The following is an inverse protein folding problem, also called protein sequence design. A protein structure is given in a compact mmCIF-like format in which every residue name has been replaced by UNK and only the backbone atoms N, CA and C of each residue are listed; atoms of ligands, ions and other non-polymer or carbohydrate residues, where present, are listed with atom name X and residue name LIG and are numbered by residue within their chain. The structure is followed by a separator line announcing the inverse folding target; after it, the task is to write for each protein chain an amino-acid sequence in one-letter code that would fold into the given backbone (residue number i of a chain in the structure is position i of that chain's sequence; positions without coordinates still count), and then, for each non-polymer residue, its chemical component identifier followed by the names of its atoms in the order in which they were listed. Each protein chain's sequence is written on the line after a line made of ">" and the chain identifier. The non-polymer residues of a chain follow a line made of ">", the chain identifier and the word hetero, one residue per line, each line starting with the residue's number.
data_IF_536107391145
#
_entry.id   IF_536107391145
#
_cell.length_a   1.000
_cell.length_b   1.000
_cell.length_c   1.000
_cell.angle_alpha   90.00
_cell.angle_beta   90.00
_cell.angle_gamma   90.00
#
_symmetry.space_group_name_H-M   'P 1'
#
loop_
_entity.id
_entity.type
_entity.pdbx_description
1 polymer ?
#
# COMPACT_ATOMS: atom_id res chain seq x y z
N UNK A 1 17.56 -13.14 3.23
CA UNK A 1 16.25 -13.68 3.01
C UNK A 1 15.85 -12.69 2.10
N UNK A 2 15.45 -12.76 0.45
CA UNK A 2 14.94 -12.06 -0.16
C UNK A 2 13.31 -11.00 0.20
N UNK A 3 13.64 -9.77 0.78
CA UNK A 3 12.38 -9.15 1.18
C UNK A 3 11.51 -9.36 -0.26
N UNK A 4 10.77 -10.31 -0.43
CA UNK A 4 9.69 -10.61 -1.09
C UNK A 4 8.80 -9.11 -1.25
N UNK A 5 8.61 -8.59 -2.39
CA UNK A 5 7.56 -7.52 -2.61
C UNK A 5 6.07 -7.98 -2.24
N UNK A 6 5.83 -7.35 -1.36
CA UNK A 6 4.61 -7.64 -0.76
C UNK A 6 3.75 -6.21 -1.00
N UNK A 7 3.41 -5.78 -1.75
CA UNK A 7 2.13 -4.48 -2.11
C UNK A 7 1.20 -5.45 -1.48
N UNK A 8 0.77 -5.58 -0.73
CA UNK A 8 -0.80 -6.07 -0.11
C UNK A 8 -1.31 -4.55 -0.86
N UNK A 9 -1.87 -4.26 -1.93
CA UNK A 9 -2.22 -3.26 -2.24
C UNK A 9 -3.82 -2.72 -1.17
N UNK A 10 -4.58 -3.24 -0.83
CA UNK A 10 -5.59 -3.71 0.14
C UNK A 10 -5.64 -4.41 1.49
N UNK A 11 -6.54 -3.68 2.40
CA UNK A 11 -7.02 -4.47 3.83
C UNK A 11 -7.23 -5.59 3.60
N UNK A 12 -8.28 -6.37 2.62
CA UNK A 12 -8.67 -7.77 2.23
C UNK A 12 -7.30 -8.57 2.40
N UNK A 13 -5.70 -7.97 1.12
CA UNK A 13 -5.15 -9.15 1.29
C UNK A 13 -3.91 -9.21 2.41
N UNK A 14 -4.66 -8.60 3.23
CA UNK A 14 -4.03 -8.70 4.96
C UNK A 14 -4.65 -9.93 5.26
N UNK A 15 -5.52 -9.74 5.20
CA UNK A 15 -6.86 -10.93 5.90
C UNK A 15 -7.10 -11.67 5.78
N UNK A 16 -6.76 -11.93 4.08
CA UNK A 16 -6.49 -13.10 3.60
C UNK A 16 -5.26 -13.79 4.03
N UNK A 17 -4.67 -13.09 4.30
CA UNK A 17 -2.89 -13.53 4.50
C UNK A 17 -2.88 -14.51 5.94
N UNK A 18 -3.71 -14.09 6.89
CA UNK A 18 -4.33 -14.63 8.06
C UNK A 18 -4.15 -16.07 8.24
N UNK A 19 -3.63 -17.07 8.74
CA UNK A 19 -4.39 -18.24 9.15
C UNK A 19 -5.61 -18.61 9.07
N UNK A 20 -6.00 -20.12 8.60
CA UNK A 20 -7.44 -20.54 8.79
C UNK A 20 -7.87 -20.31 9.94
N UNK A 21 -7.35 -20.62 11.21
CA UNK A 21 -7.96 -20.70 12.57
C UNK A 21 -8.28 -19.31 12.58
N UNK A 22 -7.75 -18.39 12.35
CA UNK A 22 -8.02 -16.21 13.16
C UNK A 22 -8.92 -16.53 12.00
N UNK A 23 -8.97 -17.07 10.71
CA UNK A 23 -10.52 -16.61 9.48
C UNK A 23 -11.60 -16.79 10.01
N UNK A 24 -11.74 -18.20 10.21
CA UNK A 24 -12.76 -18.78 11.01
C UNK A 24 -13.71 -18.21 12.51
N UNK A 25 -12.51 -17.52 13.16
CA UNK A 25 -13.07 -16.69 14.47
C UNK A 25 -13.28 -15.45 13.86
N UNK A 26 -12.76 -14.81 13.01
CA UNK A 26 -13.20 -13.85 12.65
C UNK A 26 -14.50 -13.98 12.22
N UNK A 27 -15.53 -14.77 10.99
CA UNK A 27 -16.03 -15.36 10.66
C UNK A 27 -17.27 -15.72 11.66
N UNK A 28 -17.20 -15.96 12.87
CA UNK A 28 -17.97 -15.77 13.97
C UNK A 28 -18.59 -14.67 13.91
N UNK A 29 -18.41 -13.08 14.18
CA UNK A 29 -18.67 -12.27 14.11
C UNK A 29 -19.36 -11.70 12.71
N UNK A 30 -20.73 -11.29 13.06
CA UNK A 30 -21.58 -10.77 11.45
C UNK A 30 -21.45 -9.70 10.88
N UNK A 31 -20.60 -8.82 11.73
CA UNK A 31 -20.11 -7.54 11.44
C UNK A 31 -19.32 -7.74 10.25
N UNK A 32 -18.02 -8.47 10.29
CA UNK A 32 -17.00 -8.64 9.66
C UNK A 32 -17.40 -9.81 7.99
N UNK A 33 -18.28 -10.28 8.15
CA UNK A 33 -19.35 -11.58 7.36
C UNK A 33 -19.55 -10.36 5.96
N UNK A 34 -19.97 -8.90 6.77
CA UNK A 34 -20.68 -8.20 6.07
C UNK A 34 -19.87 -7.12 5.29
N UNK A 35 -18.59 -7.08 6.19
CA UNK A 35 -17.57 -5.85 5.67
C UNK A 35 -16.72 -6.54 4.25
N UNK A 36 -16.41 -8.03 4.52
CA UNK A 36 -15.65 -9.02 3.38
C UNK A 36 -16.64 -8.95 2.43
N UNK A 37 -18.02 -9.02 2.73
CA UNK A 37 -19.34 -9.10 1.49
C UNK A 37 -19.03 -7.62 0.61
N UNK A 38 -19.11 -6.38 1.47
CA UNK A 38 -18.58 -5.50 0.72
C UNK A 38 -17.53 -4.97 0.33
N UNK A 39 -16.53 -5.74 0.65
CA UNK A 39 -15.09 -5.55 0.03
C UNK A 39 -14.89 -6.57 -1.35
N UNK A 40 -15.76 -7.53 -1.47
CA UNK A 40 -15.72 -8.16 -2.24
C UNK A 40 -15.85 -7.91 -3.79
N UNK A 41 -15.03 -8.80 -4.93
CA UNK A 41 -15.63 -7.72 -6.24
C UNK A 41 -17.06 -8.26 -6.60
N UNK A 42 -17.57 -7.26 -7.56
CA UNK A 42 -19.24 -7.43 -7.94
C UNK A 42 -19.51 -9.22 -8.46
N UNK A 43 -18.70 -9.78 -8.67
CA UNK A 43 -18.78 -11.27 -9.43
C UNK A 43 -18.48 -12.21 -8.12
N UNK A 44 -17.74 -11.81 -7.56
CA UNK A 44 -17.73 -12.52 -6.48
C UNK A 44 -18.63 -12.21 -4.97
N UNK A 45 -19.20 -11.25 -5.36
CA UNK A 45 -20.41 -10.64 -4.35
C UNK A 45 -21.58 -11.46 -4.84
N UNK A 46 -21.66 -11.37 -6.13
CA UNK A 46 -22.64 -12.46 -6.89
C UNK A 46 -23.01 -13.61 -6.46
N UNK A 47 -21.62 -14.63 -7.00
CA UNK A 47 -21.85 -16.04 -5.93
C UNK A 47 -21.98 -16.42 -4.73
N UNK A 48 -21.64 -15.34 -3.84
CA UNK A 48 -21.57 -15.59 -2.25
C UNK A 48 -23.14 -15.46 -2.06
N UNK A 49 -23.88 -14.28 -3.00
CA UNK A 49 -25.21 -14.03 -2.78
C UNK A 49 -26.42 -15.49 -3.38
N UNK A 50 -25.67 -15.83 -4.46
CA UNK A 50 -26.48 -16.33 -5.73
C UNK A 50 -26.80 -18.13 -4.50
N UNK A 51 -25.68 -18.65 -3.86
CA UNK A 51 -24.88 -19.34 -3.25
C UNK A 51 -25.48 -19.98 -1.56
N UNK A 52 -25.98 -18.29 -0.90
CA UNK A 52 -26.34 -18.44 0.38
C UNK A 52 -27.10 -19.14 1.12
N UNK A 53 -28.71 -19.56 0.19
CA UNK A 53 -29.32 -19.90 0.46
C UNK A 53 -29.03 -21.50 -0.39
N UNK A 54 -27.88 -21.80 -0.83
CA UNK A 54 -27.89 -23.35 -1.24
C UNK A 54 -27.21 -24.19 -0.23
N UNK A 55 -27.74 -24.96 -0.02
CA UNK A 55 -27.22 -26.22 1.01
C UNK A 55 -26.23 -27.31 0.51
N UNK A 56 -25.50 -27.04 -0.79
CA UNK A 56 -24.82 -27.91 -1.14
C UNK A 56 -24.02 -27.56 -2.05
N UNK A 57 -22.93 -27.97 -2.62
CA UNK A 57 -21.51 -27.96 -2.86
C UNK A 57 -22.45 -27.63 -4.32
N UNK A 58 -21.31 -26.61 -5.34
CA UNK A 58 -21.92 -26.36 -6.85
C UNK A 58 -20.28 -26.40 -7.57
N UNK A 59 -20.34 -27.19 -8.35
CA UNK A 59 -19.25 -28.01 -9.54
C UNK A 59 -18.68 -26.44 -9.58
N UNK A 60 -17.52 -26.45 -10.19
CA UNK A 60 -16.93 -25.43 -10.78
C UNK A 60 -17.12 -25.08 -12.38
N UNK A 61 -17.60 -26.22 -13.19
CA UNK A 61 -18.13 -26.14 -14.29
C UNK A 61 -19.49 -25.19 -14.26
N UNK A 62 -20.27 -25.54 -13.22
CA UNK A 62 -21.62 -24.66 -13.48
C UNK A 62 -21.30 -23.16 -13.38
N UNK A 63 -20.39 -22.94 -12.18
CA UNK A 63 -19.89 -21.59 -12.11
C UNK A 63 -19.26 -20.83 -12.85
N UNK A 64 -18.73 -21.58 -14.14
CA UNK A 64 -18.36 -21.02 -15.00
C UNK A 64 -19.17 -20.78 -16.21
N UNK A 65 -20.58 -21.40 -16.42
CA UNK A 65 -21.69 -20.99 -17.28
C UNK A 65 -22.36 -20.02 -16.45
N UNK A 66 -22.34 -19.53 -15.54
CA UNK A 66 -22.90 -18.35 -15.14
C UNK A 66 -22.21 -16.83 -15.29
N UNK A 67 -21.24 -17.07 -16.66
CA UNK A 67 -20.42 -15.94 -16.90
C UNK A 67 -20.47 -16.07 -18.35
N UNK A 68 -20.68 -14.91 -19.08
CA UNK A 68 -20.42 -14.64 -20.58
C UNK A 68 -19.15 -14.85 -20.94
N UNK A 69 -18.04 -15.14 -22.30
CA UNK A 69 -16.75 -15.65 -22.70
C UNK A 69 -15.98 -14.45 -21.89
N UNK A 70 -16.46 -13.30 -22.02
CA UNK A 70 -15.66 -11.92 -21.86
C UNK A 70 -15.56 -11.85 -20.57
N UNK A 71 -15.71 -12.26 -19.78
CA UNK A 71 -16.14 -12.29 -18.49
C UNK A 71 -14.89 -13.63 -17.59
N UNK A 72 -14.46 -14.86 -18.50
CA UNK A 72 -13.40 -15.50 -17.93
C UNK A 72 -12.29 -14.59 -16.77
N UNK A 73 -11.63 -13.99 -17.00
CA UNK A 73 -10.71 -13.61 -16.68
C UNK A 73 -11.34 -12.87 -14.88
N UNK A 74 -12.32 -12.00 -15.10
CA UNK A 74 -12.87 -11.59 -13.97
C UNK A 74 -13.39 -13.01 -12.56
N UNK A 75 -13.90 -13.71 -13.29
CA UNK A 75 -14.20 -15.17 -13.09
C UNK A 75 -13.29 -15.69 -12.37
N UNK A 76 -11.90 -16.04 -13.08
CA UNK A 76 -10.85 -16.58 -11.88
C UNK A 76 -10.55 -16.00 -11.01
N UNK A 77 -10.32 -14.72 -11.30
CA UNK A 77 -9.58 -13.51 -10.14
C UNK A 77 -11.10 -13.70 -9.36
N UNK A 78 -12.07 -13.89 -9.43
CA UNK A 78 -12.84 -13.82 -8.42
C UNK A 78 -13.09 -15.38 -7.33
N UNK A 79 -13.02 -16.59 -8.05
CA UNK A 79 -13.08 -17.39 -7.46
C UNK A 79 -11.48 -17.53 -6.68
N UNK A 80 -10.67 -17.10 -6.88
CA UNK A 80 -9.43 -17.52 -6.23
C UNK A 80 -9.22 -16.46 -4.79
N UNK A 81 -9.90 -15.43 -5.29
CA UNK A 81 -10.33 -14.42 -4.14
C UNK A 81 -11.06 -15.15 -2.92
N UNK A 82 -12.42 -15.69 -3.49
CA UNK A 82 -13.27 -16.31 -2.24
C UNK A 82 -12.45 -17.42 -1.79
N UNK A 83 -11.54 -18.44 -2.65
CA UNK A 83 -10.43 -19.36 -1.67
C UNK A 83 -9.81 -18.87 -1.13
N UNK A 84 -9.01 -17.70 -1.68
CA UNK A 84 -8.11 -17.34 -0.82
C UNK A 84 -8.52 -17.04 0.60
N UNK A 85 -9.66 -16.29 0.96
CA UNK A 85 -10.81 -15.57 2.01
C UNK A 85 -11.55 -17.06 2.87
N UNK A 86 -10.70 -17.94 1.90
CA UNK A 86 -11.79 -19.49 2.48
C UNK A 86 -13.22 -19.23 3.17
N UNK A 87 -13.72 -18.01 1.84
CA UNK A 87 -15.26 -17.96 2.11
C UNK A 87 -15.89 -19.16 1.22
N UNK A 88 -15.02 -19.52 -0.17
CA UNK A 88 -15.11 -20.61 -0.39
C UNK A 88 -13.98 -22.02 0.32
N UNK A 89 -14.39 -23.13 0.18
CA UNK A 89 -14.04 -24.21 0.53
C UNK A 89 -13.99 -25.42 -0.91
N UNK A 90 -12.88 -25.85 -1.05
CA UNK A 90 -12.43 -26.66 -2.40
C UNK A 90 -12.66 -27.80 -1.83
N UNK A 91 -13.67 -28.60 -2.47
CA UNK A 91 -13.61 -29.90 -2.11
C UNK A 91 -13.85 -30.65 -3.68
N UNK A 92 -12.53 -31.78 -3.76
CA UNK A 92 -12.11 -32.47 -5.32
C UNK A 92 -13.32 -34.05 -4.83
N UNK A 93 -14.38 -33.88 -5.64
CA UNK A 93 -14.86 -35.32 -5.91
C UNK A 93 -14.18 -35.95 -6.83
N UNK A 94 -14.55 -37.44 -6.18
CA UNK A 94 -13.67 -38.95 -6.83
C UNK A 94 -13.29 -38.44 -8.39
N UNK A 95 -14.13 -38.13 -8.99
CA UNK A 95 -13.94 -37.75 -10.86
C UNK A 95 -13.00 -36.66 -10.96
N UNK A 96 -12.42 -36.04 -10.23
CA UNK A 96 -11.52 -34.91 -10.32
C UNK A 96 -11.66 -33.59 -10.53
N UNK A 97 -13.65 -33.39 -10.76
CA UNK A 97 -14.32 -32.37 -10.47
C UNK A 97 -14.08 -31.63 -9.49
N UNK A 98 -13.50 -30.38 -9.51
CA UNK A 98 -13.66 -29.02 -8.63
C UNK A 98 -15.08 -28.80 -8.05
N UNK A 99 -15.13 -29.12 -6.43
CA UNK A 99 -16.76 -28.13 -6.13
C UNK A 99 -16.11 -27.39 -4.99
N UNK A 100 -17.59 -26.41 -4.87
CA UNK A 100 -16.86 -25.18 -4.29
C UNK A 100 -18.54 -25.20 -2.90
N UNK A 101 -17.84 -24.71 -2.01
CA UNK A 101 -18.84 -24.95 -0.62
C UNK A 101 -18.64 -23.56 0.18
N UNK A 102 -19.92 -22.62 0.06
CA UNK A 102 -19.62 -21.69 1.39
C UNK A 102 -19.07 -21.87 2.59
N UNK A 103 -18.26 -21.00 3.48
CA UNK A 103 -17.97 -21.42 4.49
C UNK A 103 -19.35 -21.39 5.82
N UNK A 104 -20.02 -22.63 6.67
CA UNK A 104 -20.94 -22.76 6.83
C UNK A 104 -20.73 -21.67 8.07
N UNK A 105 -19.78 -21.40 8.55
CA UNK A 105 -20.18 -20.50 9.78
C UNK A 105 -20.09 -18.64 9.00
N UNK A 106 -19.61 -18.66 7.91
CA UNK A 106 -19.82 -17.37 7.26
C UNK A 106 -21.10 -17.32 6.65
N UNK A 107 -21.61 -18.48 5.97
CA UNK A 107 -23.27 -18.74 5.34
C UNK A 107 -23.85 -18.23 6.63
N UNK A 108 -24.22 -19.04 7.33
CA UNK A 108 -25.26 -18.98 8.89
C UNK A 108 -25.03 -17.43 9.42
N UNK A 109 -24.09 -17.13 9.48
CA UNK A 109 -23.78 -15.62 10.06
C UNK A 109 -24.38 -14.10 9.06
N UNK A 110 -24.20 -14.94 7.76
CA UNK A 110 -24.59 -13.43 6.56
C UNK A 110 -26.38 -14.04 6.50
N UNK A 111 -26.61 -15.34 6.76
CA UNK A 111 -27.83 -15.31 6.69
C UNK A 111 -29.06 -15.00 7.64
N UNK A 112 -28.44 -14.94 8.89
CA UNK A 112 -28.45 -14.75 10.14
C UNK A 112 -28.85 -12.62 10.33
N UNK A 113 -28.32 -12.48 9.51
CA UNK A 113 -27.92 -10.95 9.37
C UNK A 113 -28.97 -10.57 8.51
N UNK A 114 -29.04 -10.70 7.42
CA UNK A 114 -30.09 -10.39 6.11
C UNK A 114 -31.62 -10.82 6.91
N UNK A 115 -31.70 -11.87 7.66
CA UNK A 115 -33.10 -12.10 7.87
C UNK A 115 -33.30 -10.77 9.27
N UNK A 116 -32.48 -11.03 10.00
CA UNK A 116 -32.79 -10.33 11.49
C UNK A 116 -32.91 -9.28 11.53
N UNK A 117 -32.33 -8.51 10.40
CA UNK A 117 -31.55 -7.16 10.55
C UNK A 117 -30.30 -6.72 11.24
N UNK A 118 -29.26 -6.11 10.60
CA UNK A 118 -28.07 -5.90 11.43
C UNK A 118 -28.44 -5.01 12.88
N UNK A 119 -28.70 -4.91 13.77
CA UNK A 119 -28.63 -4.19 15.01
C UNK A 119 -26.94 -3.40 14.26
N UNK A 120 -26.91 -2.67 14.46
CA UNK A 120 -25.35 -2.14 14.42
C UNK A 120 -24.61 -2.17 16.32
N UNK A 121 -23.40 -2.22 15.78
CA UNK A 121 -22.46 -2.90 17.24
C UNK A 121 -22.59 -1.89 18.46
N UNK A 122 -22.61 -0.50 18.26
CA UNK A 122 -23.25 0.51 19.22
C UNK A 122 -24.57 1.41 18.26
N UNK A 123 -25.06 1.35 19.33
CA UNK A 123 -26.50 2.83 18.97
C UNK A 123 -25.70 4.22 19.13
N UNK A 124 -25.83 4.76 18.45
CA UNK A 124 -25.34 6.62 18.32
C UNK A 124 -26.33 6.90 19.28
N UNK A 125 -25.42 7.79 20.29
CA UNK A 125 -25.93 8.95 21.26
C UNK A 125 -26.94 9.42 21.04
N UNK A 126 -28.29 9.67 21.84
CA UNK A 126 -29.26 10.72 21.42
C UNK A 126 -28.55 11.87 21.37
N UNK A 127 -29.23 12.87 20.45
CA UNK A 127 -28.57 14.13 20.43
C UNK A 127 -29.13 14.85 21.19
N UNK A 128 -29.64 14.31 22.42
CA UNK A 128 -29.84 15.69 23.82
C UNK A 128 -28.69 15.10 24.84
N UNK A 129 -27.86 14.25 24.44
CA UNK A 129 -26.97 14.21 25.44
C UNK A 129 -25.81 14.78 24.52
N UNK A 130 -25.32 14.87 23.10
CA UNK A 130 -24.56 15.19 22.33
C UNK A 130 -24.77 16.76 22.46
N UNK A 131 -23.57 17.83 23.04
CA UNK A 131 -23.10 18.95 22.52
C UNK A 131 -23.77 19.30 20.90
N UNK A 132 -22.70 20.41 20.51
CA UNK A 132 -22.56 20.58 19.18
C UNK A 132 -21.59 19.07 18.48
N UNK A 133 -22.44 19.15 17.78
CA UNK A 133 -21.90 17.72 16.79
C UNK A 133 -21.01 18.55 16.01
N UNK A 134 -19.67 18.49 15.05
CA UNK A 134 -19.61 19.04 13.81
C UNK A 134 -20.25 18.60 12.91
N UNK A 135 -20.33 19.56 11.77
CA UNK A 135 -20.09 19.26 10.20
C UNK A 135 -20.04 18.20 10.09
N UNK A 136 -20.39 17.66 8.63
CA UNK A 136 -19.65 17.06 7.48
C UNK A 136 -18.91 17.60 7.18
N UNK A 137 -18.52 18.87 6.54
CA UNK A 137 -17.42 19.46 6.36
C UNK A 137 -16.55 19.78 7.18
N UNK A 138 -16.68 20.19 9.00
CA UNK A 138 -15.75 20.08 9.38
C UNK A 138 -14.75 18.88 9.92
N UNK A 139 -15.63 17.77 9.79
CA UNK A 139 -15.33 16.19 10.08
C UNK A 139 -14.28 15.74 9.08
N UNK A 140 -14.58 16.27 7.85
CA UNK A 140 -13.63 15.84 6.44
C UNK A 140 -12.56 16.82 6.56
N UNK A 141 -12.63 18.29 6.66
CA UNK A 141 -11.26 18.78 7.07
C UNK A 141 -10.42 18.76 8.30
N UNK A 142 -11.05 18.47 9.23
CA UNK A 142 -10.06 17.39 10.57
C UNK A 142 -9.34 17.06 10.26
N UNK A 143 -10.35 15.25 9.72
CA UNK A 143 -10.07 14.07 9.25
C UNK A 143 -8.35 14.49 8.25
N UNK A 144 -8.48 15.23 7.54
CA UNK A 144 -7.36 15.79 6.39
C UNK A 144 -6.08 16.10 7.08
N UNK A 145 -6.72 17.60 8.11
CA UNK A 145 -5.52 18.08 8.70
C UNK A 145 -5.07 17.31 9.61
N UNK A 146 -5.83 16.24 10.26
CA UNK A 146 -4.79 15.01 11.33
C UNK A 146 -3.72 14.33 10.58
N UNK A 147 -4.68 13.79 9.34
CA UNK A 147 -3.51 12.80 8.28
C UNK A 147 -2.59 13.64 7.74
N UNK A 148 -2.16 14.80 7.62
CA UNK A 148 -1.51 15.27 7.09
C UNK A 148 -0.22 15.62 8.27
N UNK A 149 -0.83 16.55 9.50
CA UNK A 149 0.19 16.18 10.87
C UNK A 149 0.39 15.04 11.05
N UNK A 150 0.05 13.25 10.96
CA UNK A 150 0.46 12.26 11.36
C UNK A 150 1.56 12.17 9.75
N UNK A 151 1.30 12.48 8.71
CA UNK A 151 2.29 12.39 7.19
C UNK A 151 3.57 12.55 7.38
N UNK A 152 3.45 14.19 8.25
CA UNK A 152 4.42 15.37 8.51
C UNK A 152 5.81 14.64 9.53
N UNK A 153 4.71 14.18 10.92
CA UNK A 153 5.51 13.61 11.91
C UNK A 153 6.26 12.57 11.11
N UNK A 154 5.46 11.38 10.32
CA UNK A 154 6.41 10.49 9.64
C UNK A 154 7.80 10.58 9.17
N UNK A 155 7.76 11.93 8.03
CA UNK A 155 8.91 12.40 7.55
C UNK A 155 9.73 13.02 8.45
N UNK A 156 9.47 14.29 8.87
CA UNK A 156 10.20 14.93 9.50
C UNK A 156 9.57 15.01 11.14
N UNK A 157 9.97 14.54 12.13
CA UNK A 157 9.56 14.52 13.44
C UNK A 157 10.24 16.02 13.85
N UNK A 158 10.94 16.84 13.36
CA UNK A 158 11.22 18.11 14.48
C UNK A 158 10.25 18.75 14.03
N UNK A 159 9.25 18.95 13.24
CA UNK A 159 8.39 19.73 12.38
C UNK A 159 6.70 20.16 12.85
N UNK A 160 6.51 18.81 13.28
CA UNK A 160 5.15 18.48 13.98
C UNK A 160 4.76 19.22 15.14
N UNK A 161 3.95 19.70 14.94
CA UNK A 161 3.58 21.12 15.79
C UNK A 161 2.65 20.58 16.97
N UNK A 162 1.90 19.45 16.88
CA UNK A 162 0.95 18.84 17.72
C UNK A 162 2.23 17.20 17.88
N UNK A 163 2.41 16.93 19.43
CA UNK A 163 2.75 15.65 19.84
C UNK A 163 1.92 14.96 19.72
N UNK A 164 2.11 13.65 18.70
CA UNK A 164 1.05 12.77 18.52
C UNK A 164 1.07 11.49 19.53
N UNK A 165 0.23 11.33 20.03
CA UNK A 165 0.15 9.99 21.47
C UNK A 165 0.94 8.25 21.28
N UNK A 166 1.29 9.01 19.83
CA UNK A 166 1.94 7.35 19.12
C UNK A 166 3.26 7.35 20.10
N UNK A 167 3.47 5.89 20.58
CA UNK A 167 4.90 5.69 21.27
C UNK A 167 5.81 6.07 20.50
N UNK A 168 7.43 6.41 20.91
CA UNK A 168 8.37 6.18 19.60
C UNK A 168 8.81 5.03 19.13
N UNK A 169 8.64 4.03 19.47
CA UNK A 169 8.56 2.67 18.83
C UNK A 169 7.75 2.42 18.47
N UNK A 170 6.71 2.64 18.53
CA UNK A 170 5.63 2.82 16.99
C UNK A 170 5.83 3.34 16.11
N UNK A 171 6.32 4.53 16.06
CA UNK A 171 6.68 5.43 15.13
C UNK A 171 7.81 5.06 14.11
N UNK A 172 8.77 4.45 14.74
CA UNK A 172 9.72 3.50 14.30
C UNK A 172 9.10 2.26 13.40
N UNK A 173 8.19 2.04 13.89
CA UNK A 173 7.34 0.72 12.97
C UNK A 173 6.75 1.13 11.65
N UNK A 174 6.11 2.66 11.93
CA UNK A 174 6.07 3.13 10.69
C UNK A 174 7.21 3.80 9.25
N UNK A 175 7.95 4.03 10.29
CA UNK A 175 9.11 4.39 9.37
C UNK A 175 9.67 3.23 8.80
N UNK A 176 9.75 2.09 9.55
CA UNK A 176 10.28 0.90 9.41
C UNK A 176 10.17 1.00 7.51
N UNK A 177 11.15 0.57 6.77
CA UNK A 177 10.93 0.73 5.35
C UNK A 177 10.87 1.63 4.83
N UNK A 178 9.93 3.09 5.24
CA UNK A 178 9.89 4.42 4.42
C UNK A 178 10.82 5.41 4.72
N UNK A 179 11.73 5.03 5.86
CA UNK A 179 12.94 6.21 6.51
C UNK A 179 14.09 5.42 6.34
N UNK A 180 15.48 5.47 5.78
CA UNK A 180 16.27 5.35 5.97
C UNK A 180 16.97 5.02 7.73
N UNK A 181 17.11 3.95 7.86
CA UNK A 181 17.95 3.99 9.93
C UNK A 181 19.07 3.92 9.71
N UNK A 182 20.01 4.54 8.61
CA UNK A 182 21.95 4.67 9.01
C UNK A 182 22.10 5.72 9.24
N UNK A 183 21.02 7.52 8.96
CA UNK A 183 21.58 7.94 9.31
C UNK A 183 21.40 9.04 10.30
N UNK A 184 22.02 10.10 11.03
CA UNK A 184 21.64 10.90 11.96
C UNK A 184 20.46 11.73 11.63
N UNK A 185 20.17 12.04 10.65
CA UNK A 185 18.97 13.09 9.92
C UNK A 185 18.27 11.62 9.01
N UNK A 186 17.07 11.21 9.50
CA UNK A 186 16.24 10.27 8.69
C UNK A 186 15.95 10.89 7.28
N UNK A 187 16.30 9.69 6.10
CA UNK A 187 15.95 10.17 4.68
C UNK A 187 14.91 9.30 4.45
N UNK A 188 14.12 9.91 3.21
CA UNK A 188 13.26 8.84 2.66
C UNK A 188 13.67 7.68 1.71
N UNK A 189 13.06 6.72 1.54
CA UNK A 189 13.83 5.81 1.03
C UNK A 189 12.38 5.79 -0.55
N UNK A 190 13.44 5.32 -1.15
CA UNK A 190 12.22 4.55 -2.38
C UNK A 190 10.70 4.28 -2.16
N UNK A 191 10.79 3.20 -1.56
CA UNK A 191 9.37 2.88 -0.29
C UNK A 191 8.64 3.80 -0.05
N UNK A 192 9.12 5.00 0.58
CA UNK A 192 8.97 6.05 1.14
C UNK A 192 8.37 6.92 0.68
N UNK A 193 9.21 7.36 -0.53
CA UNK A 193 8.44 8.39 -1.71
C UNK A 193 7.23 7.59 -2.55
N UNK A 194 7.31 6.43 -2.81
CA UNK A 194 6.08 5.79 -3.18
C UNK A 194 5.02 5.49 -2.59
N UNK A 195 4.88 5.76 -0.95
CA UNK A 195 4.32 5.71 -0.26
C UNK A 195 3.39 6.90 -0.03
N UNK A 196 4.35 8.16 -0.11
CA UNK A 196 3.68 9.42 -0.14
C UNK A 196 3.20 9.83 -1.86
N UNK A 197 3.26 9.27 -2.88
CA UNK A 197 2.85 8.85 -4.28
C UNK A 197 1.12 8.60 -3.89
N UNK A 198 1.32 7.38 -3.29
CA UNK A 198 -0.46 6.73 -2.73
C UNK A 198 -1.64 7.23 -2.94
N UNK A 199 -2.40 7.02 -3.22
CA UNK A 199 -4.00 7.93 -2.72
C UNK A 199 -4.34 7.61 -1.09
N UNK A 200 -4.70 8.16 -0.65
CA UNK A 200 -4.84 8.31 1.23
C UNK A 200 -5.55 7.03 1.29
N UNK A 201 -6.37 6.59 1.11
CA UNK A 201 -6.89 5.08 1.40
C UNK A 201 -5.82 3.79 1.24
N UNK A 202 -5.14 3.93 0.28
CA UNK A 202 -3.68 3.32 0.56
C UNK A 202 -2.93 3.83 0.88
N UNK A 203 -2.67 5.04 1.60
CA UNK A 203 -1.69 5.24 2.42
C UNK A 203 -2.05 4.72 4.01
N UNK A 204 -3.57 4.81 3.89
CA UNK A 204 -3.83 5.00 5.45
C UNK A 204 -3.91 3.63 5.91
N UNK A 205 -4.03 2.28 4.35
CA UNK A 205 -3.86 1.13 4.59
C UNK A 205 -2.49 0.47 4.89
N UNK A 206 -1.68 0.59 4.41
CA UNK A 206 -0.29 0.73 4.43
C UNK A 206 -0.04 0.69 6.28
N UNK A 207 -0.49 1.77 6.68
CA UNK A 207 0.01 2.33 8.23
C UNK A 207 -0.93 1.44 9.03
N UNK A 208 -2.17 1.19 8.71
CA UNK A 208 -2.84 0.35 9.34
C UNK A 208 -2.34 -1.49 9.42
N UNK A 209 -2.10 -1.72 8.21
CA UNK A 209 -1.46 -2.75 8.37
C UNK A 209 -0.21 -3.03 9.20
N UNK A 210 0.90 -2.23 9.02
CA UNK A 210 2.00 -1.99 10.05
C UNK A 210 1.15 -2.13 11.64
N UNK A 211 0.23 -1.08 12.01
CA UNK A 211 -0.11 -1.59 12.89
C UNK A 211 -0.43 -2.42 13.31
N UNK A 212 -1.22 -2.88 12.60
CA UNK A 212 -1.78 -4.82 13.00
C UNK A 212 -0.39 -5.54 13.57
N UNK A 213 0.34 -5.60 12.51
CA UNK A 213 1.49 -6.34 12.71
C UNK A 213 2.12 -6.25 13.52
N UNK A 214 2.20 -4.83 14.43
CA UNK A 214 2.94 -4.96 15.61
C UNK A 214 2.09 -4.96 16.85
N UNK A 215 0.66 -5.30 16.88
CA UNK A 215 -0.28 -5.41 17.78
C UNK A 215 0.33 -6.50 18.56
N UNK A 216 0.90 -7.65 18.37
CA UNK A 216 1.15 -9.17 19.12
C UNK A 216 2.14 -8.67 19.64
N UNK A 217 3.37 -7.33 19.61
CA UNK A 217 4.13 -7.40 20.62
C UNK A 217 3.55 -6.40 21.64
N UNK A 218 2.58 -5.65 21.68
CA UNK A 218 1.76 -4.99 22.53
C UNK A 218 0.50 -5.80 23.13
N UNK A 219 0.53 -7.26 22.66
CA UNK A 219 -0.17 -8.49 23.67
C UNK A 219 -1.65 -7.87 23.42
N UNK A 220 -2.09 -7.38 21.99
CA UNK A 220 -3.27 -7.50 21.47
C UNK A 220 -3.28 -8.25 20.27
N UNK A 221 -4.27 -8.96 20.36
CA UNK A 221 -4.76 -9.97 19.25
C UNK A 221 -4.92 -9.19 18.17
N UNK A 222 -4.54 -9.62 17.12
CA UNK A 222 -4.50 -8.91 15.60
C UNK A 222 -6.33 -9.16 15.24
N UNK A 223 -6.38 -10.30 15.76
CA UNK A 223 -8.19 -10.60 15.38
C UNK A 223 -9.19 -9.96 16.18
N UNK A 224 -8.92 -9.25 17.98
CA UNK A 224 -9.31 -8.40 17.83
C UNK A 224 -9.61 -7.45 17.49
N UNK A 225 -8.47 -6.73 17.07
CA UNK A 225 -7.98 -5.32 16.12
C UNK A 225 -9.06 -5.01 15.41
N UNK A 226 -8.66 -6.24 14.46
CA UNK A 226 -9.30 -6.04 12.88
C UNK A 226 -10.86 -6.22 13.11
N UNK A 227 -11.56 -6.97 13.89
CA UNK A 227 -12.62 -6.75 14.29
C UNK A 227 -13.53 -5.59 14.68
N UNK A 228 -12.55 -4.91 15.37
CA UNK A 228 -12.65 -3.36 16.13
C UNK A 228 -12.78 -2.39 14.51
N UNK A 229 -11.63 -3.06 14.04
CA UNK A 229 -11.50 -1.75 12.59
C UNK A 229 -12.90 -1.99 11.77
N UNK A 230 -12.95 -3.22 11.43
CA UNK A 230 -14.31 -3.30 10.64
C UNK A 230 -15.54 -2.91 10.85
N UNK A 231 -15.44 -2.84 12.32
CA UNK A 231 -16.99 -2.94 13.31
C UNK A 231 -16.57 -1.09 13.45
N UNK A 232 -15.84 -0.31 13.31
CA UNK A 232 -15.72 1.04 12.96
C UNK A 232 -16.28 1.55 11.54
N UNK A 233 -16.03 0.70 10.55
CA UNK A 233 -16.52 1.27 9.55
C UNK A 233 -17.81 0.93 9.40
N UNK A 234 -18.81 0.44 9.94
CA UNK A 234 -20.12 0.21 10.12
C UNK A 234 -20.65 1.49 10.85
N UNK A 235 -19.97 2.24 11.69
CA UNK A 235 -20.56 3.48 12.04
C UNK A 235 -20.81 4.36 11.22
N UNK A 236 -22.14 5.46 11.63
CA UNK A 236 -22.67 6.39 10.92
C UNK A 236 -20.86 7.06 10.84
N UNK A 237 -21.16 7.66 9.60
CA UNK A 237 -20.17 9.54 10.22
C UNK A 237 -21.32 10.76 10.47
N UNK A 238 -20.18 11.28 11.37
CA UNK A 238 -21.44 12.46 11.65
C UNK A 238 -21.48 12.10 13.33
N UNK A 239 -22.12 10.68 13.10
CA UNK A 239 -22.84 10.42 14.40
C UNK A 239 -22.17 10.04 15.82
N UNK A 240 -22.32 10.49 17.27
CA UNK A 240 -21.37 10.13 18.42
C UNK A 240 -21.92 8.86 18.76
N UNK A 241 -20.92 8.08 19.50
CA UNK A 241 -20.58 7.35 20.35
C UNK A 241 -20.23 7.05 21.11
N UNK A 242 -20.64 6.56 22.26
CA UNK A 242 -20.26 6.23 23.92
C UNK A 242 -18.90 5.32 23.94
N UNK A 243 -17.42 6.12 24.58
CA UNK A 243 -16.52 5.36 24.91
C UNK A 243 -16.61 4.31 26.38
N UNK A 244 -17.50 4.69 27.15
CA UNK A 244 -17.57 3.67 28.23
C UNK A 244 -18.03 2.56 27.68
N UNK A 245 -18.62 2.31 26.88
CA UNK A 245 -19.01 0.82 26.25
C UNK A 245 -17.95 0.11 25.78
N UNK A 246 -16.53 0.91 25.67
CA UNK A 246 -15.27 0.17 24.87
C UNK A 246 -14.39 -0.53 26.14
N UNK A 247 -13.91 -1.47 25.62
CA UNK A 247 -12.75 -2.16 26.81
C UNK A 247 -11.10 -0.93 26.79
N UNK A 248 -10.56 -0.99 27.88
CA UNK A 248 -9.50 -0.47 27.73
C UNK A 248 -8.37 -0.66 26.44
N UNK A 249 -8.34 -1.59 25.64
CA UNK A 249 -7.79 -1.99 24.93
C UNK A 249 -8.08 -1.01 23.32
N UNK A 250 -9.68 -1.33 23.35
CA UNK A 250 -10.34 -0.45 22.38
C UNK A 250 -10.29 1.03 22.70
N UNK A 251 -10.03 1.35 23.98
CA UNK A 251 -10.07 3.24 24.11
C UNK A 251 -8.31 3.64 23.74
N UNK A 252 -7.78 2.61 24.23
CA UNK A 252 -6.07 2.88 23.41
C UNK A 252 -5.80 3.16 22.17
N UNK A 253 -6.68 1.63 21.60
CA UNK A 253 -6.85 2.26 19.64
C UNK A 253 -7.40 3.27 19.28
N UNK A 254 -8.45 3.78 19.70
CA UNK A 254 -9.28 4.81 19.77
C UNK A 254 -8.91 5.81 19.42
N UNK A 255 -7.49 6.45 20.86
CA UNK A 255 -6.48 6.83 21.25
C UNK A 255 -5.75 7.41 19.50
N UNK A 256 -4.79 6.30 19.55
CA UNK A 256 -4.34 6.03 18.48
C UNK A 256 -4.85 6.44 17.00
N UNK A 257 -6.14 5.65 16.89
CA UNK A 257 -6.65 6.24 15.61
C UNK A 257 -7.39 7.63 15.78
N UNK A 258 -7.55 8.06 16.49
CA UNK A 258 -7.56 9.88 16.56
C UNK A 258 -6.79 10.48 15.81
N UNK A 259 -5.16 9.63 16.59
CA UNK A 259 -4.64 10.67 15.87
C UNK A 259 -4.03 10.56 14.21
N UNK A 260 -4.51 9.46 14.02
CA UNK A 260 -4.83 9.16 12.03
C UNK A 260 -5.73 10.39 11.63
N UNK A 261 -6.54 11.04 12.65
CA UNK A 261 -7.96 11.10 12.44
C UNK A 261 -9.11 10.40 11.81
N UNK A 262 -9.02 9.30 11.87
CA UNK A 262 -9.70 8.27 11.75
C UNK A 262 -11.33 8.62 12.61
N UNK A 263 -10.93 8.95 13.71
CA UNK A 263 -11.98 9.51 14.73
C UNK A 263 -11.78 10.84 15.15
N UNK A 264 -12.73 11.57 15.79
CA UNK A 264 -12.88 12.75 16.60
C UNK A 264 -13.59 12.23 17.66
N UNK A 265 -12.26 12.90 18.70
CA UNK A 265 -12.81 12.46 20.13
C UNK A 265 -13.31 13.55 20.59
N UNK A 266 -14.57 13.84 21.22
CA UNK A 266 -15.12 15.05 21.85
C UNK A 266 -15.48 14.09 23.51
N UNK A 267 -14.76 14.97 24.28
CA UNK A 267 -15.89 15.17 26.36
C UNK A 267 -16.67 16.27 26.33
N UNK A 268 -17.75 15.39 27.03
CA UNK A 268 -19.11 16.58 27.48
C UNK A 268 -18.57 16.12 28.64
N UNK A 269 -19.53 17.24 29.81
CA UNK A 269 -19.32 17.29 31.31
C UNK A 269 -18.89 16.43 31.83
N UNK A 270 -19.76 15.19 31.62
CA UNK A 270 -19.82 14.02 32.60
C UNK A 270 -19.61 12.38 31.23
N UNK A 271 -19.72 12.64 30.21
CA UNK A 271 -19.76 11.48 29.23
C UNK A 271 -18.52 11.66 27.82
N UNK A 272 -17.93 11.04 27.49
CA UNK A 272 -16.80 10.92 26.39
C UNK A 272 -17.04 10.47 25.20
N UNK A 273 -17.15 10.48 23.95
CA UNK A 273 -17.79 10.12 23.03
C UNK A 273 -16.13 10.38 21.74
N UNK A 274 -16.86 9.53 21.04
CA UNK A 274 -16.25 9.25 19.54
C UNK A 274 -17.17 10.14 18.36
N UNK A 275 -16.16 10.19 17.33
CA UNK A 275 -17.32 10.46 16.10
C UNK A 275 -16.23 9.85 14.99
N UNK A 276 -16.67 9.05 14.10
CA UNK A 276 -16.12 7.86 13.59
C UNK A 276 -15.85 9.39 11.77
N UNK A 277 -15.10 9.71 11.22
CA UNK A 277 -14.26 10.47 9.64
C UNK A 277 -14.93 9.14 8.76
N UNK A 278 -15.00 9.94 7.50
CA UNK A 278 -15.08 9.19 6.36
C UNK A 278 -13.95 8.28 6.22
N UNK A 279 -12.45 8.78 6.51
CA UNK A 279 -11.71 8.10 6.65
C UNK A 279 -12.11 6.16 7.46
N UNK A 280 -12.50 6.60 8.47
CA UNK A 280 -13.24 5.13 8.93
C UNK A 280 -14.09 4.06 8.14
N UNK A 281 -15.10 5.00 7.70
CA UNK A 281 -15.83 4.06 6.76
C UNK A 281 -15.42 3.58 5.71
N UNK A 282 -14.15 4.23 4.92
CA UNK A 282 -13.97 3.77 3.84
C UNK A 282 -12.94 2.35 3.96
N UNK A 283 -12.69 2.23 4.91
CA UNK A 283 -11.71 0.98 5.43
C UNK A 283 -12.70 -0.03 4.99
N UNK A 284 -13.57 -0.63 5.12
CA UNK A 284 -14.56 -1.49 4.35
C UNK A 284 -15.00 -1.26 2.95
N UNK A 285 -14.98 -0.48 2.55
CA UNK A 285 -15.49 0.44 0.99
C UNK A 285 -14.10 0.10 -0.08
N UNK A 286 -13.17 -0.64 0.49
CA UNK A 286 -11.65 -0.43 -0.19
C UNK A 286 -11.76 -0.85 -1.85
N UNK A 287 -12.74 -1.54 -2.54
CA UNK A 287 -12.83 -2.40 -3.93
C UNK A 287 -14.26 -1.59 -4.62
N UNK A 288 -14.98 -0.98 -4.35
CA UNK A 288 -15.83 -0.09 -4.80
C UNK A 288 -16.13 1.15 -4.83
N UNK A 289 -15.54 1.78 -6.09
CA UNK A 289 -14.97 2.95 -6.74
C UNK A 289 -14.32 4.00 -5.68
N UNK A 290 -13.03 3.78 -6.32
CA UNK A 290 -12.36 5.06 -5.56
C UNK A 290 -11.46 5.86 -6.82
N UNK A 291 -12.74 5.41 -7.91
CA UNK A 291 -12.42 6.70 -9.12
C UNK A 291 -12.71 7.81 -9.11
N UNK A 292 -12.82 8.44 -7.91
CA UNK A 292 -12.81 10.11 -7.87
C UNK A 292 -11.61 10.60 -7.73
N UNK A 293 -10.79 10.39 -8.91
CA UNK A 293 -9.17 11.52 -9.20
C UNK A 293 -9.62 12.63 -8.30
N UNK A 294 -8.98 12.60 -7.45
CA UNK A 294 -8.40 14.02 -6.74
C UNK A 294 -8.19 14.89 -7.71
N UNK A 295 -8.71 15.68 -7.97
CA UNK A 295 -8.61 17.23 -8.73
C UNK A 295 -7.24 17.84 -8.29
N UNK A 296 -6.38 17.38 -9.22
CA UNK A 296 -4.74 17.73 -8.89
C UNK A 296 -4.60 19.27 -8.83
N UNK A 297 -3.52 20.19 -8.05
CA UNK A 297 -3.14 21.57 -7.97
C UNK A 297 -2.03 21.97 -8.01
N UNK A 298 -1.14 20.83 -9.20
CA UNK A 298 0.09 21.45 -9.66
C UNK A 298 0.16 21.54 -11.14
N UNK A 299 0.64 22.76 -11.81
CA UNK A 299 0.68 23.04 -12.84
C UNK A 299 2.29 23.11 -13.35
N UNK A 300 2.96 22.43 -14.29
CA UNK A 300 4.53 22.41 -14.54
C UNK A 300 4.59 23.51 -15.90
N UNK A 301 5.51 24.46 -15.58
CA UNK A 301 5.70 25.25 -16.98
C UNK A 301 7.32 24.58 -17.44
N UNK A 302 7.46 25.10 -19.01
CA UNK A 302 7.74 24.28 -19.52
C UNK A 302 9.67 25.11 -19.55
N UNK A 303 9.82 26.09 -18.47
CA UNK A 303 11.19 26.56 -17.61
C UNK A 303 11.25 25.92 -16.59
N UNK A 304 10.98 24.45 -16.38
CA UNK A 304 11.09 24.02 -14.90
C UNK A 304 10.04 24.70 -13.78
N UNK A 305 9.51 25.43 -13.68
CA UNK A 305 8.45 26.28 -12.64
C UNK A 305 7.46 25.27 -12.24
N UNK A 306 6.78 24.77 -11.29
CA UNK A 306 6.35 24.30 -10.23
C UNK A 306 5.20 25.12 -9.71
N UNK A 307 3.95 24.65 -10.00
CA UNK A 307 3.34 25.94 -9.38
C UNK A 307 2.22 25.37 -8.80
N UNK A 308 2.27 24.57 -7.42
CA UNK A 308 1.10 24.08 -6.77
C UNK A 308 0.14 24.98 -6.00
N UNK A 309 -1.14 24.81 -6.33
CA UNK A 309 -2.40 25.71 -5.85
C UNK A 309 -2.85 24.97 -3.92
N UNK A 310 -2.16 25.12 -3.32
CA UNK A 310 -1.98 24.30 -1.76
C UNK A 310 -1.87 24.97 -0.73
N UNK A 311 -2.43 25.09 0.27
CA UNK A 311 -1.93 25.93 1.23
C UNK A 311 -1.42 24.86 2.50
N UNK A 312 -1.72 23.29 2.03
CA UNK A 312 -0.93 22.57 2.86
C UNK A 312 0.97 22.27 2.75
N UNK A 313 0.96 22.34 4.18
CA UNK A 313 2.43 21.93 4.57
C UNK A 313 3.45 20.79 3.88
N UNK A 314 2.60 19.70 3.78
CA UNK A 314 3.14 18.15 3.52
C UNK A 314 3.59 18.70 2.43
N UNK A 315 2.53 19.30 1.13
CA UNK A 315 2.78 18.98 -0.04
C UNK A 315 4.32 20.06 -0.31
N UNK A 316 3.89 20.80 0.31
CA UNK A 316 5.51 21.88 0.12
C UNK A 316 6.39 20.97 0.62
N UNK A 317 6.76 19.89 1.89
CA UNK A 317 7.64 19.10 2.11
C UNK A 317 7.76 17.99 1.19
N UNK A 318 6.78 17.55 0.16
CA UNK A 318 7.15 16.48 -0.80
C UNK A 318 7.63 17.44 -2.24
N UNK A 319 7.06 18.41 -2.24
CA UNK A 319 7.97 18.87 -3.65
C UNK A 319 9.67 19.58 -3.26
N UNK A 320 9.91 19.70 -1.97
CA UNK A 320 11.09 20.00 -1.85
C UNK A 320 12.67 18.44 -1.53
N UNK A 321 11.94 17.66 -1.81
CA UNK A 321 12.43 16.29 -2.26
C UNK A 321 13.07 15.93 -3.81
N UNK A 322 12.24 16.82 -4.21
CA UNK A 322 13.14 16.69 -5.81
C UNK A 322 12.67 18.48 -6.34
N UNK A 323 12.86 19.26 -5.92
CA UNK A 323 12.65 20.74 -6.28
C UNK A 323 12.76 21.67 -5.05
N UNK A 324 13.70 22.70 -5.81
CA UNK A 324 13.54 23.74 -4.91
C UNK A 324 12.56 24.95 -4.56
N UNK A 325 11.85 24.88 -3.28
CA UNK A 325 10.79 25.55 -3.23
C UNK A 325 11.35 27.22 -2.70
N UNK A 326 10.89 28.02 -3.71
CA UNK A 326 11.09 29.67 -4.08
C UNK A 326 10.31 30.46 -3.17
N UNK A 327 8.89 30.19 -3.41
CA UNK A 327 8.22 31.25 -2.87
C UNK A 327 6.65 30.43 -1.94
N UNK A 328 6.50 30.42 -0.77
CA UNK A 328 5.67 29.97 0.06
C UNK A 328 4.21 30.64 -0.04
N UNK A 329 2.99 31.01 -0.42
CA UNK A 329 2.27 32.20 -0.34
C UNK A 329 1.19 31.50 0.56
N UNK A 330 -0.15 32.20 0.19
CA UNK A 330 -1.14 31.15 1.55
C UNK A 330 -1.82 30.47 0.79
N UNK A 331 -2.08 30.14 -0.34
CA UNK A 331 -2.72 28.97 -1.40
C UNK A 331 -1.66 28.87 -2.53
N UNK A 332 -0.34 29.22 -2.82
CA UNK A 332 0.22 28.78 -3.83
C UNK A 332 1.92 28.45 -3.28
N UNK A 333 2.21 27.42 -3.65
CA UNK A 333 3.42 27.52 -3.51
C UNK A 333 4.64 27.12 -5.00
N UNK A 334 5.42 27.40 -4.76
CA UNK A 334 6.40 28.20 -5.95
C UNK A 334 7.56 27.39 -6.34
N UNK A 335 7.66 26.25 -6.85
CA UNK A 335 9.12 25.69 -6.59
C UNK A 335 9.73 25.85 -8.18
N UNK A 336 11.11 25.66 -8.42
CA UNK A 336 11.73 25.15 -9.43
C UNK A 336 12.21 23.79 -9.19
N UNK A 337 12.88 23.26 -10.23
CA UNK A 337 13.40 21.82 -10.90
C UNK A 337 14.59 22.54 -11.00
N UNK A 338 15.77 21.91 -10.20
CA UNK A 338 16.91 21.95 -10.94
C UNK A 338 17.72 20.69 -10.98
N UNK A 339 18.78 20.58 -11.62
CA UNK A 339 19.66 19.31 -11.25
C UNK A 339 19.88 19.34 -10.02
N UNK A 340 20.55 19.84 -9.63
CA UNK A 340 21.27 19.18 -8.32
C UNK A 340 19.75 18.83 -7.15
N UNK A 341 19.16 19.44 -7.86
CA UNK A 341 17.77 18.79 -6.79
C UNK A 341 17.64 17.69 -6.93
N UNK A 342 17.49 17.27 -7.93
CA UNK A 342 17.16 15.98 -8.41
C UNK A 342 17.95 14.87 -8.74
N UNK A 343 19.37 15.44 -8.66
CA UNK A 343 20.72 14.11 -8.10
C UNK A 343 20.33 14.04 -6.66
N UNK A 344 19.91 15.66 -5.84
CA UNK A 344 19.67 14.72 -4.52
C UNK A 344 18.54 13.78 -4.21
N UNK A 345 17.45 13.95 -5.15
CA UNK A 345 16.36 13.24 -5.33
C UNK A 345 17.17 11.47 -5.82
N UNK A 346 18.11 11.25 -6.70
CA UNK A 346 17.91 10.04 -7.23
C UNK A 346 18.67 9.64 -6.62
N UNK A 347 20.00 10.12 -5.59
CA UNK A 347 20.75 9.24 -4.35
C UNK A 347 19.98 8.85 -3.52
N UNK A 348 18.79 9.33 -3.17
CA UNK A 348 18.12 8.96 -1.90
C UNK A 348 16.79 8.00 -2.56
N UNK A 349 17.30 7.42 -4.10
CA UNK A 349 16.61 6.29 -4.18
C UNK A 349 14.94 6.97 -5.18
N UNK A 350 14.33 8.03 -5.16
CA UNK A 350 13.51 7.88 -5.97
C UNK A 350 13.67 8.48 -7.41
N UNK A 351 12.61 7.63 -8.31
CA UNK A 351 13.25 7.13 -9.39
C UNK A 351 12.62 8.72 -10.79
N UNK A 352 13.01 8.88 -11.94
CA UNK A 352 12.55 10.34 -12.66
C UNK A 352 10.98 9.83 -12.71
N UNK A 353 10.76 7.97 -13.38
CA UNK A 353 9.47 8.08 -13.34
C UNK A 353 8.46 8.18 -12.56
N UNK A 354 8.74 7.86 -11.12
CA UNK A 354 7.59 8.33 -9.81
C UNK A 354 7.64 9.77 -9.83
N UNK A 355 8.86 10.64 -10.28
CA UNK A 355 8.87 12.39 -9.71
C UNK A 355 7.64 12.45 -11.06
N UNK A 356 7.65 12.18 -12.50
CA UNK A 356 6.65 12.29 -13.64
C UNK A 356 5.45 11.82 -13.31
N UNK A 357 4.99 10.43 -12.90
CA UNK A 357 3.97 10.27 -12.28
C UNK A 357 2.92 10.98 -11.42
N UNK A 358 3.93 11.52 -10.08
CA UNK A 358 3.29 12.44 -9.49
C UNK A 358 3.13 13.60 -10.00
N UNK A 359 3.72 14.53 -10.60
CA UNK A 359 3.39 15.53 -11.39
C UNK A 359 2.20 15.47 -12.34
N UNK A 360 1.60 14.00 -13.10
CA UNK A 360 0.85 13.54 -13.83
C UNK A 360 -0.24 13.53 -13.27
N UNK A 361 -0.35 12.67 -11.53
CA UNK A 361 -1.43 12.10 -10.86
C UNK A 361 -1.81 13.32 -10.40
N UNK A 362 -1.08 14.44 -9.94
CA UNK A 362 -1.32 15.96 -8.98
C UNK A 362 -1.35 17.16 -10.22
N UNK A 363 -1.73 16.67 -11.40
CA UNK A 363 -1.89 17.69 -12.41
C UNK A 363 -3.09 18.73 -12.26
N UNK A 364 -3.33 19.94 -12.54
CA UNK A 364 -4.26 20.58 -11.98
C UNK A 364 -5.62 20.62 -13.24
N UNK A 365 -7.08 20.54 -13.18
CA UNK A 365 -7.45 19.81 -13.64
C UNK A 365 -7.71 20.35 -15.37
N UNK A 366 -7.39 21.72 -15.57
CA UNK A 366 -7.42 22.18 -16.93
C UNK A 366 -6.07 22.10 -17.67
N UNK A 367 -5.11 21.70 -16.61
CA UNK A 367 -3.61 20.94 -16.95
C UNK A 367 -3.72 19.66 -17.52
N UNK A 368 -4.30 18.51 -16.67
CA UNK A 368 -4.85 17.10 -16.54
C UNK A 368 -5.78 16.93 -18.14
N UNK A 369 -6.17 17.76 -18.51
CA UNK A 369 -6.84 17.47 -19.99
C UNK A 369 -6.02 17.77 -21.06
N UNK A 370 -4.92 18.59 -21.11
CA UNK A 370 -3.70 18.21 -22.03
C UNK A 370 -2.94 17.20 -21.72
N UNK A 371 -2.66 16.36 -23.00
CA UNK A 371 -2.05 15.68 -23.52
C UNK A 371 -0.70 15.52 -23.85
N UNK A 372 0.35 15.92 -23.64
CA UNK A 372 0.89 15.15 -22.56
C UNK A 372 0.31 16.54 -21.24
N UNK A 373 -0.05 15.80 -20.19
CA UNK A 373 -0.17 16.99 -18.61
C UNK A 373 0.68 17.70 -17.98
N UNK A 374 2.33 16.98 -18.48
CA UNK A 374 3.35 17.54 -18.04
C UNK A 374 4.09 17.81 -19.27
N UNK A 375 4.59 19.11 -19.57
CA UNK A 375 5.35 19.66 -21.21
C UNK A 375 6.74 17.99 -21.13
N UNK A 376 6.73 18.08 -22.10
CA UNK A 376 7.49 16.66 -22.84
C UNK A 376 9.08 17.14 -22.61
N UNK A 377 9.15 18.36 -22.76
CA UNK A 377 10.67 18.84 -22.67
C UNK A 377 11.25 18.42 -20.89
N UNK A 378 9.86 18.65 -20.22
CA UNK A 378 10.29 18.20 -18.64
C UNK A 378 10.66 17.47 -18.53
N UNK A 379 9.29 16.66 -18.83
CA UNK A 379 9.74 15.05 -18.89
C UNK A 379 11.10 14.73 -19.34
N UNK A 380 11.38 14.49 -20.18
CA UNK A 380 12.70 13.90 -21.34
C UNK A 380 13.80 14.59 -20.16
N UNK A 381 13.82 15.40 -19.98
CA UNK A 381 15.13 16.34 -18.83
C UNK A 381 15.32 15.64 -17.70
N UNK A 382 13.95 15.38 -17.08
CA UNK A 382 14.21 14.25 -15.96
C UNK A 382 14.85 13.05 -16.20
N UNK A 383 14.13 12.33 -16.84
CA UNK A 383 14.73 11.02 -16.98
C UNK A 383 16.12 10.98 -17.71
N UNK A 384 16.36 11.84 -18.66
CA UNK A 384 17.67 12.37 -19.21
C UNK A 384 19.08 12.55 -17.91
N UNK A 385 18.72 13.33 -16.55
CA UNK A 385 19.31 13.34 -15.41
C UNK A 385 19.67 12.11 -15.02
N UNK A 386 18.55 11.36 -14.52
CA UNK A 386 18.79 10.10 -14.14
C UNK A 386 19.51 9.24 -15.15
N UNK A 387 19.75 9.36 -16.33
CA UNK A 387 20.17 8.13 -17.10
C UNK A 387 21.39 8.91 -16.94
N UNK A 388 22.05 10.25 -17.07
CA UNK A 388 23.52 10.82 -16.94
C UNK A 388 24.35 9.95 -15.60
N UNK A 389 23.82 9.88 -14.50
CA UNK A 389 24.06 9.87 -12.91
C UNK A 389 24.27 8.14 -12.63
N UNK A 390 23.23 7.37 -13.87
CA UNK A 390 23.46 5.80 -13.77
C UNK A 390 24.20 5.38 -15.08
N UNK A 391 25.06 6.45 -15.38
CA UNK A 391 26.06 6.10 -16.88
C UNK A 391 27.13 5.04 -16.58
N UNK A 392 27.25 5.08 -15.41
CA UNK A 392 28.45 3.66 -15.05
C UNK A 392 28.07 2.79 -13.99
N UNK A 393 27.73 1.21 -14.60
CA UNK A 393 27.23 0.13 -13.58
C UNK A 393 28.76 -0.99 -13.77
N UNK A 394 28.86 -0.77 -11.98
CA UNK A 394 29.96 -1.42 -11.58
C UNK A 394 29.71 -2.70 -11.26
N UNK A 395 30.03 -3.55 -11.78
CA UNK A 395 29.52 -4.94 -11.86
C UNK A 395 31.33 -5.95 -11.25
N UNK A 396 31.06 -6.25 -10.15
CA UNK A 396 32.21 -6.98 -9.37
C UNK A 396 32.59 -8.48 -10.20
N UNK A 397 34.42 -8.21 -10.80
CA UNK A 397 34.62 -9.23 -12.09
C UNK A 397 35.95 -9.67 -11.36
N UNK A 398 36.05 -10.75 -11.98
CA UNK A 398 37.77 -11.26 -12.48
C UNK A 398 38.39 -11.16 -13.82
N UNK A 399 39.34 -10.70 -14.20
CA UNK A 399 39.79 -10.93 -15.09
C UNK A 399 40.41 -12.09 -14.94
N UNK A 400 40.77 -13.13 -16.26
CA UNK A 400 41.48 -14.27 -16.78
C UNK A 400 42.51 -13.79 -18.03
N UNK A 401 43.55 -13.89 -18.28
CA UNK A 401 44.49 -13.70 -18.79
C UNK A 401 45.26 -14.57 -19.17
N UNK A 402 46.02 -15.13 -19.50
CA UNK A 402 47.59 -16.07 -19.57
C UNK A 402 47.21 -16.92 -20.10
N UNK A 403 45.98 -17.58 -21.07
CA UNK A 403 45.71 -18.88 -21.39
C UNK A 403 46.84 -19.19 -22.17
N UNK A 404 46.92 -20.90 -22.48
CA UNK A 404 48.26 -21.46 -22.28
C UNK A 404 47.84 -21.82 -24.25
N UNK A 405 46.75 -22.15 -24.68
CA UNK A 405 45.74 -22.01 -26.15
C UNK A 405 44.98 -21.84 -26.25
N UNK A 406 44.78 -21.44 -27.49
CA UNK A 406 43.07 -20.89 -27.79
C UNK A 406 42.30 -21.67 -27.38
N UNK A 407 42.20 -23.15 -27.86
CA UNK A 407 41.10 -24.13 -27.68
C UNK A 407 40.81 -23.81 -25.67
N UNK A 408 41.46 -23.83 -24.88
CA UNK A 408 41.13 -23.22 -23.29
C UNK A 408 40.70 -22.43 -23.02
N UNK A 409 41.17 -21.03 -24.14
CA UNK A 409 40.46 -20.03 -23.78
C UNK A 409 38.91 -20.10 -24.11
N UNK A 410 38.50 -21.04 -25.61
CA UNK A 410 37.03 -20.65 -26.08
C UNK A 410 36.17 -21.74 -25.06
N UNK A 411 36.96 -22.53 -24.88
CA UNK A 411 36.20 -23.59 -23.58
C UNK A 411 35.79 -22.81 -22.84
N UNK A 412 36.77 -21.79 -22.04
CA UNK A 412 36.47 -20.89 -20.25
C UNK A 412 35.15 -19.96 -21.31
N UNK A 413 35.19 -19.16 -22.46
CA UNK A 413 33.91 -18.55 -22.81
C UNK A 413 33.11 -18.84 -22.94
N UNK A 414 33.29 -20.43 -23.22
CA UNK A 414 31.85 -21.17 -23.41
C UNK A 414 30.95 -21.70 -22.22
N UNK A 415 31.78 -22.00 -21.06
CA UNK A 415 31.36 -22.29 -20.12
C UNK A 415 30.89 -20.96 -19.34
N UNK A 416 31.78 -19.71 -19.78
CA UNK A 416 30.90 -18.28 -19.07
C UNK A 416 30.12 -18.03 -19.41
N UNK A 417 29.58 -18.19 -21.00
CA UNK A 417 28.40 -18.18 -21.25
C UNK A 417 27.20 -19.09 -21.02
N UNK A 418 27.48 -20.30 -20.80
CA UNK A 418 26.65 -21.45 -20.13
C UNK A 418 26.38 -20.69 -18.88
N UNK A 419 26.92 -20.35 -17.63
CA UNK A 419 26.77 -19.81 -16.35
C UNK A 419 26.46 -18.55 -16.45
N UNK A 420 26.13 -17.85 -17.80
CA UNK A 420 25.14 -16.39 -17.60
C UNK A 420 25.70 -15.29 -17.22
N UNK A 421 27.77 -15.06 -16.69
CA UNK A 421 28.39 -14.60 -16.39
C UNK A 421 29.67 -14.26 -17.01
N UNK A 422 29.47 -14.61 -18.33
CA UNK A 422 30.35 -14.18 -19.22
C UNK A 422 30.29 -12.02 -19.54
N UNK A 423 31.59 -11.03 -19.02
CA UNK A 423 30.93 -9.47 -19.20
C UNK A 423 31.55 -9.08 -20.34
N UNK A 424 32.92 -9.37 -20.54
CA UNK A 424 33.73 -9.03 -21.75
C UNK A 424 34.56 -10.02 -22.22
N UNK A 425 35.14 -10.00 -23.41
CA UNK A 425 35.90 -10.96 -23.83
C UNK A 425 36.65 -10.40 -24.92
N UNK A 426 38.16 -10.62 -25.27
CA UNK A 426 38.99 -9.86 -26.36
C UNK A 426 39.88 -11.58 -26.72
N UNK A 427 39.40 -11.75 -27.87
CA UNK A 427 39.74 -12.62 -28.97
C UNK A 427 41.34 -12.61 -28.91
N UNK A 428 41.86 -11.57 -29.24
CA UNK A 428 42.89 -11.21 -29.99
C UNK A 428 43.61 -11.14 -28.72
N UNK A 429 44.15 -11.05 -27.61
CA UNK A 429 44.72 -11.13 -26.59
C UNK A 429 44.40 -12.12 -25.65
N UNK A 430 43.57 -13.44 -25.69
CA UNK A 430 43.17 -14.47 -25.12
C UNK A 430 42.69 -13.73 -23.92
N UNK A 431 41.94 -12.95 -23.31
CA UNK A 431 41.23 -12.14 -21.93
C UNK A 431 39.72 -12.75 -21.76
N UNK A 432 39.45 -12.97 -20.68
CA UNK A 432 38.18 -12.84 -20.41
C UNK A 432 37.95 -12.61 -18.77
N UNK A 433 36.79 -11.57 -18.82
CA UNK A 433 36.35 -11.03 -17.47
C UNK A 433 35.05 -11.50 -17.29
N UNK A 434 35.04 -12.21 -16.04
CA UNK A 434 33.97 -12.94 -15.80
C UNK A 434 33.08 -12.53 -14.49
N UNK A 435 31.80 -12.70 -13.82
CA UNK A 435 31.19 -12.19 -12.90
C UNK A 435 32.22 -12.63 -11.95
N UNK A 436 32.17 -11.91 -10.72
CA UNK A 436 32.71 -12.61 -9.13
C UNK A 436 32.22 -13.68 -8.92
N UNK A 437 30.50 -13.99 -9.20
CA UNK A 437 29.76 -15.37 -8.66
C UNK A 437 30.48 -16.30 -9.38
N UNK A 438 30.48 -16.84 -10.78
CA UNK A 438 31.17 -17.70 -11.37
C UNK A 438 32.77 -17.88 -11.32
N UNK A 439 33.55 -16.91 -10.80
CA UNK A 439 35.32 -17.36 -10.58
C UNK A 439 35.42 -18.47 -9.62
N UNK A 440 34.54 -19.12 -8.73
CA UNK A 440 35.03 -20.73 -7.99
C UNK A 440 35.00 -21.32 -9.50
N UNK A 441 34.15 -21.90 -10.56
CA UNK A 441 33.53 -22.99 -11.05
C UNK A 441 34.17 -22.47 -12.20
N UNK A 442 34.97 -21.70 -12.80
CA UNK A 442 35.82 -21.25 -13.61
C UNK A 442 37.46 -21.89 -13.00
N UNK A 443 37.95 -21.41 -11.96
CA UNK A 443 38.87 -21.71 -11.42
C UNK A 443 38.69 -23.11 -11.35
N UNK A 444 37.91 -24.04 -10.58
CA UNK A 444 37.80 -25.67 -11.27
C UNK A 444 37.99 -25.85 -12.41
N UNK A 445 37.54 -25.28 -12.83
CA UNK A 445 37.51 -26.06 -14.55
C UNK A 445 38.72 -25.83 -15.31
N UNK A 446 39.40 -24.40 -14.95
CA UNK A 446 41.06 -24.45 -15.44
C UNK A 446 41.98 -24.97 -14.85
N UNK A 447 41.75 -25.84 -13.28
CA UNK A 447 42.39 -26.51 -12.88
C UNK A 447 42.40 -28.02 -13.16
N UNK A 448 41.09 -28.53 -14.06
CA UNK A 448 40.93 -29.34 -14.31
C UNK A 448 41.44 -30.15 -15.77
N UNK A 449 41.80 -28.56 -16.47
CA UNK A 449 42.35 -28.56 -17.90
C UNK A 449 44.13 -28.74 -17.60
N UNK A 450 44.80 -28.19 -16.52
CA UNK A 450 45.88 -28.30 -16.46
C UNK A 450 46.36 -30.07 -15.79
N UNK A 451 45.52 -30.84 -16.03
CA UNK A 451 45.78 -32.20 -15.44
C UNK A 451 45.98 -32.86 -16.79
#
# INVERSE_FOLDING_TARGET
>A
MPQVRIIAKNFMDMVAALPAMKLDILYENPFICEAILRSLPPLAKKYVTQMLFSEGSITAKLLEEWVLPDGSTKHRVSIDRLVQLRIFTESVERKKEKSYRLNPTFQANLQKRITTGGVLPREPMPPSLTGRLPSLEELEKYALEQWECFLLHLINSGQAEKVTSFSPSMMRVFQRGLLSQSSKDPKLTESGFQFLLMETNAQLWYIIREYISNSEERGVDPVDLISFLLELSFHMTGKAYNLNTLTDVQRSTLSDLADLGLVKLQKGRNDSWFIPTKLATNLSVSLADSSTRKQGSIVVETNFRVYEYSASKLHSEILRLFSRVEYHLPNLIVAAITKENLYGAFENGITADQIVSFLQQNAHPRVAQRTPSVPENVTDQIRLWETDLNRVEMSPAHLYDDFHSREVFEAACDLAREWSGLLWEDSDKMRVVVKAEIHQNMRDFIRGQRQ
#
